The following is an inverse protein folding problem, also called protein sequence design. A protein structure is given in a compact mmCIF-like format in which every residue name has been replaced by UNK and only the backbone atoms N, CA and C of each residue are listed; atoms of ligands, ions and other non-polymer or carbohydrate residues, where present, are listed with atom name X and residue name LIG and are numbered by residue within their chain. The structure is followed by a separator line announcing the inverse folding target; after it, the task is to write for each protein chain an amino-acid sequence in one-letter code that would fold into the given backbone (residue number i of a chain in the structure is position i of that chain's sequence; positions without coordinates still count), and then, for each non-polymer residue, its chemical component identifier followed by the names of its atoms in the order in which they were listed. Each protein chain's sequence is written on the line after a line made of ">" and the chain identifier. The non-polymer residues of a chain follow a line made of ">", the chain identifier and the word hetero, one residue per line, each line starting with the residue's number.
data_IF_075267874423
#
_entry.id   IF_075267874423
#
_cell.length_a   1.000
_cell.length_b   1.000
_cell.length_c   1.000
_cell.angle_alpha   90.00
_cell.angle_beta   90.00
_cell.angle_gamma   90.00
#
_symmetry.space_group_name_H-M   'P 1'
#
loop_
_entity.id
_entity.type
_entity.pdbx_description
1 polymer ?
#
# COMPACT_ATOMS: atom_id res chain seq x y z
N UNK A 1 -61.41 -20.36 -18.74
CA UNK A 1 -61.74 -20.15 -17.30
C UNK A 1 -61.05 -19.74 -16.36
N UNK A 2 -61.52 -18.63 -15.76
CA UNK A 2 -62.08 -17.92 -15.36
C UNK A 2 -63.01 -16.45 -14.70
N UNK A 3 -63.25 -15.40 -14.85
CA UNK A 3 -64.04 -14.46 -14.31
C UNK A 3 -63.24 -13.68 -12.82
N UNK A 4 -63.36 -12.22 -12.38
CA UNK A 4 -64.01 -11.53 -13.15
C UNK A 4 -63.58 -10.32 -12.02
N UNK A 5 -64.19 -9.42 -12.35
CA UNK A 5 -63.92 -7.68 -12.30
C UNK A 5 -64.78 -6.76 -11.16
N UNK A 6 -64.30 -6.01 -10.69
CA UNK A 6 -65.11 -5.02 -10.13
C UNK A 6 -65.17 -4.77 -8.80
N UNK A 7 -65.84 -4.12 -7.99
CA UNK A 7 -65.69 -2.49 -8.15
C UNK A 7 -66.06 -1.63 -6.68
N UNK A 8 -65.61 -0.32 -6.61
CA UNK A 8 -65.84 0.38 -5.82
C UNK A 8 -67.41 1.38 -5.50
N UNK A 9 -68.31 1.11 -4.43
CA UNK A 9 -69.32 1.71 -3.84
C UNK A 9 -68.68 2.09 -2.01
N UNK A 10 -69.55 3.14 -1.44
CA UNK A 10 -69.83 4.65 -2.05
C UNK A 10 -70.77 4.87 -0.55
N UNK A 11 -71.61 5.70 -0.55
CA UNK A 11 -72.64 6.38 0.68
C UNK A 11 -71.85 6.84 1.64
N UNK A 12 -72.54 7.94 2.54
CA UNK A 12 -73.44 8.97 2.93
C UNK A 12 -72.75 10.73 3.33
N UNK A 13 -73.52 11.69 2.84
CA UNK A 13 -74.13 12.69 3.52
C UNK A 13 -75.67 12.49 4.35
N UNK A 14 -75.80 13.81 5.06
CA UNK A 14 -75.17 15.41 4.84
C UNK A 14 -74.91 16.12 6.55
N UNK A 15 -75.40 17.25 6.27
CA UNK A 15 -75.73 18.28 7.43
C UNK A 15 -75.15 19.73 7.80
N UNK A 16 -75.28 20.87 7.68
CA UNK A 16 -75.06 22.13 8.05
C UNK A 16 -75.57 22.73 9.16
N UNK A 17 -74.96 23.03 10.22
CA UNK A 17 -75.56 24.55 11.27
C UNK A 17 -74.81 24.74 12.22
N UNK A 18 -74.63 25.66 13.56
CA UNK A 18 -74.96 25.93 14.48
C UNK A 18 -73.63 26.80 15.00
N UNK A 19 -73.80 28.09 14.81
CA UNK A 19 -73.10 28.95 15.71
C UNK A 19 -72.48 29.16 16.79
N UNK A 20 -71.43 29.69 17.21
CA UNK A 20 -70.19 30.35 18.39
C UNK A 20 -70.25 29.74 19.43
N UNK A 21 -69.30 30.65 20.50
CA UNK A 21 -68.55 29.57 21.14
C UNK A 21 -68.72 29.40 22.85
N UNK A 22 -67.96 29.18 23.12
CA UNK A 22 -67.72 29.68 24.80
C UNK A 22 -65.73 29.06 25.23
N UNK A 23 -65.66 30.06 25.52
CA UNK A 23 -64.01 29.62 26.13
C UNK A 23 -63.92 28.95 27.28
N UNK A 24 -63.08 27.92 27.38
CA UNK A 24 -62.09 27.54 28.57
C UNK A 24 -60.50 27.28 28.38
N UNK A 25 -60.15 29.12 28.54
CA UNK A 25 -58.81 29.05 29.10
C UNK A 25 -57.60 28.05 29.68
N UNK A 26 -56.82 27.24 29.44
CA UNK A 26 -55.62 27.14 30.57
C UNK A 26 -54.98 27.40 29.59
N UNK A 27 -53.69 28.28 30.07
CA UNK A 27 -52.64 28.74 29.09
C UNK A 27 -51.67 27.50 28.84
N UNK A 28 -51.19 27.39 27.63
CA UNK A 28 -50.47 26.48 27.32
C UNK A 28 -48.67 27.38 26.88
N UNK A 29 -47.95 27.05 28.60
CA UNK A 29 -46.61 28.06 28.17
C UNK A 29 -45.62 27.18 27.09
N UNK A 30 -45.03 28.24 26.70
CA UNK A 30 -44.32 27.82 25.30
C UNK A 30 -43.57 26.99 25.93
N UNK A 31 -43.39 25.47 25.32
CA UNK A 31 -42.28 24.72 25.40
C UNK A 31 -41.06 24.92 24.23
N UNK A 32 -39.94 25.14 25.26
CA UNK A 32 -38.91 25.35 24.43
C UNK A 32 -38.63 23.95 23.24
N UNK A 33 -38.17 24.57 22.23
CA UNK A 33 -37.31 23.88 21.35
C UNK A 33 -36.49 22.38 21.81
N UNK A 34 -36.71 21.48 21.76
CA UNK A 34 -35.25 20.59 22.02
C UNK A 34 -34.24 20.91 21.63
N UNK A 35 -33.18 21.00 22.14
CA UNK A 35 -31.79 21.08 21.47
C UNK A 35 -31.33 20.45 21.08
N UNK A 36 -31.20 19.89 20.06
CA UNK A 36 -30.80 19.21 19.13
C UNK A 36 -29.08 19.16 19.68
N UNK A 37 -28.43 17.74 19.44
CA UNK A 37 -26.80 17.89 20.57
C UNK A 37 -25.73 19.02 18.90
N UNK A 38 -26.21 19.85 18.76
CA UNK A 38 -24.84 20.57 18.14
C UNK A 38 -23.56 20.33 18.66
N UNK A 39 -23.41 19.43 19.69
CA UNK A 39 -22.10 18.69 19.77
C UNK A 39 -21.64 17.58 19.62
N UNK A 40 -20.41 17.69 18.86
CA UNK A 40 -19.00 17.06 18.49
C UNK A 40 -18.72 17.30 17.29
N UNK A 41 -19.02 17.63 16.06
CA UNK A 41 -18.90 18.19 14.78
C UNK A 41 -17.35 19.03 15.04
N UNK A 42 -17.92 20.25 15.55
CA UNK A 42 -17.07 21.20 16.11
C UNK A 42 -15.54 20.66 16.69
N UNK A 43 -15.23 19.96 17.64
CA UNK A 43 -13.98 19.61 18.54
C UNK A 43 -13.44 18.44 17.40
N UNK A 44 -14.39 17.97 16.48
CA UNK A 44 -13.35 17.24 15.64
C UNK A 44 -12.58 17.62 14.70
N UNK A 45 -13.23 18.98 13.98
CA UNK A 45 -13.07 19.42 13.10
C UNK A 45 -11.24 20.18 13.80
N UNK A 46 -11.89 20.84 14.95
CA UNK A 46 -10.71 22.03 15.80
C UNK A 46 -9.50 20.77 16.03
N UNK A 47 -9.81 19.96 16.27
CA UNK A 47 -8.56 18.65 16.66
C UNK A 47 -8.01 18.35 15.09
N UNK A 48 -8.69 18.37 14.21
CA UNK A 48 -7.77 18.24 12.80
C UNK A 48 -7.25 19.33 12.62
N UNK A 49 -7.70 21.07 12.81
CA UNK A 49 -6.81 21.26 12.21
C UNK A 49 -5.37 21.92 13.19
N UNK A 50 -5.73 21.69 14.71
CA UNK A 50 -4.81 22.00 15.45
C UNK A 50 -3.74 20.55 15.29
N UNK A 51 -4.03 19.38 14.82
CA UNK A 51 -3.29 17.83 14.31
C UNK A 51 -2.44 18.64 13.28
N UNK A 52 -3.43 19.35 12.21
CA UNK A 52 -2.62 19.68 10.19
C UNK A 52 -1.50 21.01 11.21
N UNK A 53 -1.85 21.82 12.09
CA UNK A 53 -0.94 22.85 12.41
C UNK A 53 0.05 22.37 12.75
N UNK A 54 0.03 21.61 13.92
CA UNK A 54 0.96 20.81 14.93
C UNK A 54 1.91 19.95 13.73
N UNK A 55 1.20 19.54 12.59
CA UNK A 55 2.21 18.87 11.68
C UNK A 55 2.77 19.57 10.45
N UNK A 56 2.41 20.74 10.50
CA UNK A 56 3.17 21.97 9.61
C UNK A 56 4.21 22.37 10.15
N UNK A 57 4.28 22.57 11.97
CA UNK A 57 5.03 23.12 12.77
C UNK A 57 5.94 22.62 13.51
N UNK A 58 5.67 21.08 13.14
CA UNK A 58 6.71 19.89 13.10
C UNK A 58 7.49 19.74 11.80
N UNK A 59 7.14 19.86 10.64
CA UNK A 59 8.19 20.00 9.20
C UNK A 59 8.70 21.17 9.42
N UNK A 60 7.98 22.05 9.83
CA UNK A 60 9.26 23.66 9.80
C UNK A 60 10.12 23.48 10.95
N UNK A 61 9.98 22.91 12.21
CA UNK A 61 11.10 23.13 13.11
C UNK A 61 12.52 21.37 12.98
N UNK A 62 11.96 20.64 11.79
CA UNK A 62 13.32 19.56 11.63
C UNK A 62 14.24 20.60 10.84
N UNK A 63 14.22 21.62 10.74
CA UNK A 63 14.85 22.48 9.35
C UNK A 63 16.39 22.65 10.00
N UNK A 64 16.73 22.99 11.03
CA UNK A 64 18.22 23.24 11.94
C UNK A 64 19.02 22.29 12.54
N UNK A 65 18.21 21.10 12.37
CA UNK A 65 19.25 19.96 12.17
C UNK A 65 20.35 19.35 11.25
N UNK A 66 21.45 19.23 11.43
CA UNK A 66 22.00 18.48 10.32
C UNK A 66 21.65 17.28 9.90
N UNK A 67 21.55 17.23 7.97
CA UNK A 67 20.45 16.55 7.03
C UNK A 67 21.30 15.81 7.28
N UNK A 68 20.15 14.14 7.33
CA UNK A 68 20.90 13.10 7.17
C UNK A 68 21.54 12.37 5.80
N UNK A 69 23.17 13.03 5.98
CA UNK A 69 24.02 12.53 4.54
C UNK A 69 24.52 11.45 4.63
N UNK A 70 24.82 10.76 6.00
CA UNK A 70 25.43 9.55 6.35
C UNK A 70 24.10 8.75 5.68
N UNK A 71 23.00 8.61 6.16
CA UNK A 71 21.98 7.36 6.00
C UNK A 71 21.86 7.69 4.31
N UNK A 72 21.39 8.81 4.28
CA UNK A 72 21.13 8.87 2.27
C UNK A 72 22.49 8.46 1.33
N UNK A 73 23.70 8.26 1.68
CA UNK A 73 24.83 7.86 1.09
C UNK A 73 24.84 6.56 1.31
N UNK A 74 24.73 6.08 2.87
CA UNK A 74 24.79 4.79 2.91
C UNK A 74 23.40 3.68 2.27
N UNK A 75 22.65 4.70 1.90
CA UNK A 75 21.19 3.73 1.28
C UNK A 75 21.42 3.73 -0.47
N UNK A 76 22.01 5.05 -0.37
CA UNK A 76 22.93 4.59 -2.09
C UNK A 76 23.62 3.84 -2.34
N UNK A 77 24.88 3.53 -1.29
CA UNK A 77 25.83 2.59 -1.79
C UNK A 77 25.31 1.18 -1.58
N UNK A 78 24.25 1.21 -0.81
CA UNK A 78 23.84 -0.53 -1.20
C UNK A 78 22.64 -0.67 -1.91
N UNK A 79 21.86 0.64 -2.58
CA UNK A 79 21.17 0.48 -3.62
C UNK A 79 22.34 -0.08 -4.63
N UNK A 80 23.28 0.86 -4.93
CA UNK A 80 24.07 0.38 -6.17
C UNK A 80 25.14 -0.80 -5.70
N UNK A 81 25.13 -1.12 -4.88
CA UNK A 81 26.11 -2.76 -4.70
C UNK A 81 24.97 -4.05 -5.04
N UNK A 82 23.51 -3.76 -4.36
CA UNK A 82 22.47 -4.73 -4.77
C UNK A 82 22.07 -5.20 -6.36
N UNK A 83 22.17 -3.45 -6.90
CA UNK A 83 21.86 -3.46 -8.59
C UNK A 83 23.21 -4.01 -8.89
N UNK A 84 24.24 -4.01 -8.72
CA UNK A 84 25.42 -4.21 -9.20
C UNK A 84 25.46 -6.32 -8.85
N UNK A 85 24.98 -6.53 -8.10
CA UNK A 85 25.29 -8.05 -7.44
C UNK A 85 23.77 -8.77 -8.55
N UNK A 86 22.61 -8.13 -8.42
CA UNK A 86 21.95 -8.60 -8.99
C UNK A 86 22.20 -8.97 -10.48
N UNK A 87 22.71 -7.43 -11.63
CA UNK A 87 23.17 -7.29 -12.60
C UNK A 87 24.37 -8.62 -13.36
N UNK A 88 24.78 -8.77 -11.91
CA UNK A 88 26.13 -9.66 -11.40
C UNK A 88 25.10 -11.41 -11.71
N UNK A 89 23.93 -11.63 -10.92
CA UNK A 89 23.79 -12.85 -10.79
C UNK A 89 22.87 -12.95 -11.96
N UNK A 90 21.80 -12.21 -12.40
CA UNK A 90 21.24 -12.23 -13.68
C UNK A 90 22.15 -12.29 -15.02
N UNK A 91 22.85 -11.97 -15.09
CA UNK A 91 24.27 -11.75 -16.14
C UNK A 91 24.43 -13.23 -16.03
N UNK A 92 24.75 -13.90 -15.37
CA UNK A 92 26.08 -15.16 -15.58
C UNK A 92 24.17 -16.41 -15.75
N UNK A 93 22.97 -15.81 -15.34
CA UNK A 93 21.92 -16.95 -15.67
C UNK A 93 21.68 -16.94 -17.44
N UNK A 94 21.65 -15.77 -17.91
CA UNK A 94 21.09 -15.47 -19.22
C UNK A 94 22.23 -15.16 -19.86
N UNK A 95 23.63 -14.69 -19.60
CA UNK A 95 24.33 -13.63 -20.60
C UNK A 95 24.02 -12.35 -20.77
N UNK A 96 24.97 -11.55 -20.50
CA UNK A 96 24.44 -9.73 -20.23
C UNK A 96 23.90 -9.15 -21.38
N UNK A 97 24.43 -9.79 -22.41
CA UNK A 97 23.51 -9.76 -23.62
C UNK A 97 22.40 -9.58 -24.05
N UNK A 98 21.54 -10.66 -23.24
CA UNK A 98 20.39 -11.03 -23.20
C UNK A 98 20.12 -10.21 -21.88
N UNK A 99 20.61 -9.76 -21.17
CA UNK A 99 20.03 -8.80 -20.40
C UNK A 99 19.72 -7.36 -20.84
N UNK A 100 20.30 -7.07 -21.51
CA UNK A 100 20.37 -5.42 -22.33
C UNK A 100 19.15 -5.72 -23.31
N UNK A 101 18.82 -6.36 -23.64
CA UNK A 101 17.27 -5.77 -24.78
C UNK A 101 15.69 -5.81 -23.23
N UNK A 102 15.55 -6.69 -22.53
CA UNK A 102 14.63 -6.91 -21.87
C UNK A 102 14.27 -6.09 -20.86
N UNK A 103 15.84 -5.62 -20.50
CA UNK A 103 16.17 -4.32 -19.42
C UNK A 103 15.62 -3.03 -20.07
N UNK A 104 16.12 -2.73 -21.18
CA UNK A 104 15.34 -1.72 -22.35
C UNK A 104 13.89 -1.69 -22.17
N UNK A 105 12.82 -2.75 -22.63
CA UNK A 105 11.98 -2.99 -22.35
C UNK A 105 11.45 -2.86 -20.84
N UNK A 106 11.54 -3.21 -19.93
CA UNK A 106 11.42 -2.65 -18.66
C UNK A 106 11.75 -1.56 -18.41
N UNK A 107 12.89 -1.17 -18.63
CA UNK A 107 13.28 0.30 -18.28
C UNK A 107 12.44 1.41 -18.90
N UNK A 108 11.34 1.25 -20.04
CA UNK A 108 10.37 2.10 -20.77
C UNK A 108 9.35 2.07 -19.51
N UNK A 109 8.95 0.72 -19.37
CA UNK A 109 7.47 0.10 -18.80
C UNK A 109 8.04 1.35 -17.61
N UNK A 110 8.81 0.84 -16.72
CA UNK A 110 9.33 1.63 -15.13
C UNK A 110 9.61 2.83 -15.38
N UNK A 111 10.05 3.42 -16.45
CA UNK A 111 9.89 5.20 -16.79
C UNK A 111 8.68 5.29 -16.98
N UNK A 112 7.64 4.85 -17.48
CA UNK A 112 6.13 5.22 -17.79
C UNK A 112 5.98 5.28 -16.28
N UNK A 113 5.88 4.18 -15.38
CA UNK A 113 5.24 3.91 -14.01
C UNK A 113 5.58 5.17 -13.05
N UNK A 114 6.90 5.65 -13.69
CA UNK A 114 7.62 6.72 -12.65
C UNK A 114 6.82 7.87 -12.96
N UNK A 115 6.50 8.40 -13.86
CA UNK A 115 5.90 9.34 -14.58
C UNK A 115 4.37 9.56 -14.50
N UNK A 116 3.66 8.16 -14.49
CA UNK A 116 2.27 7.94 -14.00
C UNK A 116 2.17 8.46 -12.77
N UNK A 117 3.22 7.68 -11.68
CA UNK A 117 3.03 8.16 -10.05
C UNK A 117 3.04 9.79 -9.79
N UNK A 118 4.14 10.18 -10.57
CA UNK A 118 5.02 11.47 -10.15
C UNK A 118 3.67 12.78 -10.63
N UNK A 119 2.61 12.64 -11.88
CA UNK A 119 1.75 13.41 -12.37
C UNK A 119 0.60 13.09 -11.60
N UNK A 120 0.19 12.02 -11.06
CA UNK A 120 -1.04 11.07 -9.86
C UNK A 120 -0.53 12.23 -8.44
N UNK A 121 0.45 12.27 -8.18
CA UNK A 121 0.85 13.51 -6.80
C UNK A 121 1.33 14.93 -7.28
N UNK A 122 1.55 14.77 -8.44
CA UNK A 122 2.19 16.38 -8.76
C UNK A 122 0.91 17.43 -8.18
N UNK A 123 -0.15 17.27 -8.01
CA UNK A 123 -0.90 18.46 -7.24
C UNK A 123 -0.38 18.55 -5.37
N UNK A 124 0.03 17.43 -5.00
CA UNK A 124 0.24 17.05 -3.59
C UNK A 124 1.72 17.31 -3.42
N UNK A 125 2.73 17.44 -4.25
CA UNK A 125 4.05 17.87 -4.53
C UNK A 125 3.58 19.26 -4.61
N UNK A 126 2.91 19.83 -5.30
CA UNK A 126 2.83 21.31 -5.00
C UNK A 126 2.42 22.07 -3.99
N UNK A 127 1.98 21.55 -3.25
CA UNK A 127 1.14 22.29 -1.64
C UNK A 127 2.21 21.94 -1.08
N UNK A 128 3.12 20.39 -0.92
CA UNK A 128 4.36 20.21 -0.58
C UNK A 128 5.27 21.00 -0.56
N UNK A 129 5.81 21.59 -1.60
CA UNK A 129 6.86 22.49 -1.95
C UNK A 129 6.10 23.86 -1.72
N UNK A 130 5.15 24.60 -1.51
CA UNK A 130 4.71 25.55 -0.92
C UNK A 130 5.00 25.25 0.24
N UNK A 131 4.29 24.57 1.29
CA UNK A 131 4.56 24.48 2.83
C UNK A 131 6.33 24.34 3.16
N UNK A 132 6.78 23.57 2.51
CA UNK A 132 8.42 22.99 2.64
C UNK A 132 9.21 24.67 2.57
N UNK A 133 8.79 24.96 1.54
CA UNK A 133 9.79 26.08 1.47
C UNK A 133 10.58 25.85 0.31
N UNK A 134 10.44 26.65 -1.40
CA UNK A 134 11.59 26.77 -2.17
C UNK A 134 12.65 26.60 -1.66
N UNK A 135 13.16 27.72 -1.12
CA UNK A 135 15.19 27.58 -0.21
C UNK A 135 15.45 25.72 0.90
N UNK A 136 14.22 25.28 1.20
CA UNK A 136 14.68 24.32 1.83
C UNK A 136 14.89 22.97 0.52
N UNK A 137 14.48 23.32 -0.39
CA UNK A 137 14.33 22.28 -1.61
C UNK A 137 15.53 22.59 -2.42
N UNK A 138 15.72 23.71 -1.97
CA UNK A 138 17.37 24.32 -2.82
C UNK A 138 18.71 23.19 -2.30
N UNK A 139 18.45 23.32 -0.78
CA UNK A 139 19.58 23.45 0.01
C UNK A 139 19.77 21.70 -0.32
N UNK A 140 18.75 20.97 -0.25
CA UNK A 140 18.66 19.12 0.20
C UNK A 140 18.36 18.84 -1.27
N UNK A 141 18.46 19.82 -2.15
CA UNK A 141 18.31 19.11 -3.71
C UNK A 141 19.23 17.78 -3.66
N UNK A 142 20.27 17.79 -4.11
CA UNK A 142 21.84 17.17 -4.75
C UNK A 142 21.18 15.59 -3.26
N UNK A 143 20.97 15.76 -2.27
CA UNK A 143 20.91 14.68 -1.62
C UNK A 143 19.32 14.00 -1.80
N UNK A 144 18.28 15.03 -1.72
CA UNK A 144 16.74 14.15 -2.56
C UNK A 144 16.80 13.66 -3.55
N UNK A 145 17.49 13.70 -4.66
CA UNK A 145 18.19 12.97 -5.60
C UNK A 145 18.63 11.85 -5.53
N UNK A 146 19.67 12.40 -4.95
CA UNK A 146 20.57 10.83 -4.50
C UNK A 146 19.77 9.38 -3.61
N UNK A 147 18.94 9.88 -2.77
CA UNK A 147 17.61 9.06 -2.62
C UNK A 147 16.86 8.55 -3.56
N UNK A 148 16.17 9.22 -4.23
CA UNK A 148 15.21 9.22 -5.24
C UNK A 148 16.11 8.21 -6.52
N UNK A 149 17.94 8.51 -6.85
CA UNK A 149 18.47 7.85 -7.63
C UNK A 149 18.59 6.16 -7.04
N UNK A 150 18.70 6.33 -5.40
CA UNK A 150 18.46 5.15 -4.83
C UNK A 150 17.78 4.02 -5.33
N UNK A 151 16.81 4.94 -4.79
CA UNK A 151 15.16 3.77 -5.03
C UNK A 151 14.98 3.53 -6.29
N UNK A 152 15.24 4.37 -7.55
CA UNK A 152 15.17 3.64 -9.13
C UNK A 152 16.59 2.67 -9.44
N UNK A 153 17.41 2.85 -8.56
CA UNK A 153 18.24 1.82 -8.83
C UNK A 153 18.24 0.52 -8.05
N UNK A 154 17.74 0.43 -6.86
CA UNK A 154 17.14 -0.48 -6.41
C UNK A 154 16.05 -1.29 -6.95
N UNK A 155 15.35 -0.58 -7.53
CA UNK A 155 13.69 -1.35 -8.12
C UNK A 155 14.00 -1.70 -8.84
N UNK A 156 15.14 -1.06 -9.79
CA UNK A 156 15.56 -2.12 -11.06
C UNK A 156 16.25 -3.23 -10.41
N UNK A 157 17.24 -3.41 -10.02
CA UNK A 157 18.01 -4.46 -9.20
C UNK A 157 16.78 -5.34 -8.86
N UNK A 158 15.42 -5.28 -8.04
CA UNK A 158 14.48 -6.07 -7.61
C UNK A 158 14.08 -6.65 -9.06
N UNK A 159 13.46 -5.65 -9.79
CA UNK A 159 12.64 -6.25 -11.02
C UNK A 159 13.55 -7.31 -11.28
N UNK A 160 14.67 -7.38 -12.14
CA UNK A 160 15.29 -7.94 -12.59
C UNK A 160 15.68 -9.18 -11.89
N UNK A 161 16.35 -9.10 -10.19
CA UNK A 161 16.24 -10.36 -9.71
C UNK A 161 15.13 -11.55 -9.39
N UNK A 162 14.00 -10.60 -9.21
CA UNK A 162 12.52 -11.19 -9.17
C UNK A 162 11.98 -11.96 -10.59
N UNK A 163 12.10 -11.40 -11.42
CA UNK A 163 12.29 -12.08 -12.89
C UNK A 163 13.36 -13.17 -13.29
N UNK A 164 14.07 -13.17 -12.45
CA UNK A 164 15.14 -14.31 -12.73
C UNK A 164 14.75 -15.88 -11.42
N UNK A 165 14.06 -15.37 -10.48
CA UNK A 165 13.97 -16.16 -9.83
C UNK A 165 12.87 -17.84 -10.28
N UNK A 166 12.26 -17.97 -11.17
CA UNK A 166 11.80 -19.03 -11.88
C UNK A 166 12.71 -19.53 -12.83
N UNK A 167 14.39 -19.20 -12.91
CA UNK A 167 15.10 -19.90 -13.48
C UNK A 167 16.19 -20.47 -12.83
N UNK A 168 15.99 -20.19 -11.39
CA UNK A 168 16.64 -20.62 -10.40
C UNK A 168 15.94 -21.83 -9.97
N UNK A 169 14.69 -21.97 -9.25
CA UNK A 169 13.89 -22.94 -8.83
C UNK A 169 12.53 -22.88 -9.32
N UNK A 170 12.11 -23.51 -10.32
CA UNK A 170 10.37 -23.35 -10.55
C UNK A 170 9.51 -23.29 -9.38
N UNK A 171 8.10 -22.69 -9.75
CA UNK A 171 7.17 -23.15 -8.74
C UNK A 171 6.58 -23.67 -8.06
N UNK A 172 6.93 -24.39 -7.06
CA UNK A 172 6.11 -25.10 -6.04
C UNK A 172 5.15 -24.56 -5.36
N UNK A 173 5.21 -23.65 -4.53
CA UNK A 173 4.78 -23.38 -3.20
C UNK A 173 3.03 -23.12 -3.09
N UNK A 174 2.31 -23.16 -4.49
CA UNK A 174 1.03 -22.70 -4.76
C UNK A 174 0.16 -23.68 -4.04
N UNK A 175 0.38 -24.96 -4.04
CA UNK A 175 -1.13 -25.95 -3.63
C UNK A 175 -0.59 -25.47 -2.13
N UNK A 176 0.52 -25.28 -1.32
CA UNK A 176 0.69 -25.07 0.04
C UNK A 176 -0.18 -23.98 0.32
N UNK A 177 0.13 -22.70 -0.31
CA UNK A 177 -0.28 -21.39 0.20
C UNK A 177 -1.84 -21.33 -0.17
N UNK A 178 -2.66 -21.78 -1.04
CA UNK A 178 -3.79 -22.40 -1.32
C UNK A 178 -4.47 -23.42 -0.52
N UNK A 179 -3.59 -24.40 0.16
CA UNK A 179 -4.15 -25.06 1.31
C UNK A 179 -4.49 -24.83 2.74
N UNK A 180 -3.19 -23.45 2.75
CA UNK A 180 -3.46 -22.96 3.81
C UNK A 180 -4.42 -21.74 4.24
N UNK A 181 -4.38 -20.89 2.93
CA UNK A 181 -5.42 -19.79 2.72
C UNK A 181 -7.17 -20.35 3.00
N UNK A 182 -6.91 -22.18 2.45
CA UNK A 182 -8.34 -22.53 2.69
C UNK A 182 -8.80 -22.74 4.59
N UNK A 183 -7.72 -23.34 5.29
CA UNK A 183 -7.75 -23.67 6.20
C UNK A 183 -7.98 -22.91 7.11
N UNK A 184 -7.62 -21.60 7.09
CA UNK A 184 -7.46 -20.87 7.70
C UNK A 184 -8.97 -19.69 8.02
N UNK A 185 -9.51 -19.93 6.49
CA UNK A 185 -10.63 -18.96 6.12
C UNK A 185 -11.70 -19.91 6.18
N UNK A 186 -11.71 -21.37 5.78
CA UNK A 186 -12.81 -21.91 5.53
C UNK A 186 -13.51 -21.86 4.06
N UNK A 187 -12.76 -20.93 3.05
CA UNK A 187 -13.22 -20.61 1.75
C UNK A 187 -12.00 -19.97 1.19
N UNK A 188 -11.36 -20.38 -0.11
CA UNK A 188 -10.80 -19.49 -0.56
C UNK A 188 -10.90 -17.58 -0.27
N UNK A 189 -9.95 -16.41 0.23
CA UNK A 189 -10.16 -15.53 0.58
C UNK A 189 -10.62 -14.93 -0.54
N UNK A 190 -10.17 -14.77 -1.64
CA UNK A 190 -11.06 -13.87 -2.83
C UNK A 190 -12.83 -13.54 -2.47
N UNK A 191 -13.09 -15.13 -1.94
CA UNK A 191 -14.56 -15.13 -2.57
C UNK A 191 -15.11 -14.10 -0.98
N UNK A 192 -14.26 -13.79 -0.24
CA UNK A 192 -14.59 -12.75 0.74
C UNK A 192 -14.54 -11.54 0.10
N UNK A 193 -13.06 -11.00 -0.45
CA UNK A 193 -12.87 -10.01 -1.29
C UNK A 193 -14.17 -9.56 -1.43
N UNK A 194 -14.20 -10.38 -2.94
CA UNK A 194 -15.43 -9.93 -3.98
C UNK A 194 -17.11 -9.91 -3.20
N UNK A 195 -17.58 -10.78 -2.22
CA UNK A 195 -18.66 -11.01 -1.70
C UNK A 195 -18.70 -9.09 -0.98
N UNK A 196 -17.92 -8.26 -0.57
CA UNK A 196 -17.98 -7.28 -0.07
C UNK A 196 -18.03 -5.89 -0.55
N UNK A 197 -17.45 -6.14 -1.87
CA UNK A 197 -17.08 -5.36 -3.06
C UNK A 197 -18.16 -5.82 -3.78
N UNK A 198 -19.02 -5.41 -4.81
CA UNK A 198 -19.63 -5.75 -5.70
C UNK A 198 -19.03 -5.49 -7.20
N UNK A 199 -19.05 -6.03 -8.24
CA UNK A 199 -18.24 -6.13 -9.51
C UNK A 199 -18.23 -5.02 -10.11
N UNK A 200 -19.16 -3.91 -10.31
CA UNK A 200 -18.95 -2.52 -11.16
C UNK A 200 -17.69 -1.82 -10.43
N UNK A 201 -16.86 -1.77 -9.30
CA UNK A 201 -15.79 -0.87 -8.53
C UNK A 201 -14.39 -1.05 -8.85
N UNK A 202 -13.94 -2.62 -9.52
CA UNK A 202 -12.85 -2.66 -9.26
C UNK A 202 -11.87 -2.14 -9.96
N UNK A 203 -12.08 -1.10 -11.35
CA UNK A 203 -11.38 -0.18 -11.92
C UNK A 203 -10.86 0.98 -10.82
N UNK A 204 -12.06 1.28 -10.48
CA UNK A 204 -11.69 2.67 -9.97
C UNK A 204 -10.69 2.09 -8.28
N UNK A 205 -10.75 1.11 -7.60
CA UNK A 205 -10.08 0.34 -6.65
C UNK A 205 -8.67 -0.03 -6.94
N UNK A 206 -8.95 -0.31 -8.60
CA UNK A 206 -7.20 -0.90 -8.99
C UNK A 206 -6.72 0.89 -9.05
N UNK A 207 -6.97 1.48 -9.84
CA UNK A 207 -6.35 2.93 -10.26
C UNK A 207 -5.59 3.35 -8.75
N UNK A 208 -6.81 3.89 -7.39
CA UNK A 208 -6.16 3.35 -6.02
C UNK A 208 -5.16 2.86 -5.50
N UNK A 209 -5.45 1.64 -6.06
CA UNK A 209 -4.21 0.64 -5.57
C UNK A 209 -2.84 0.74 -6.18
N UNK A 210 -2.55 0.94 -7.31
CA UNK A 210 -1.50 1.33 -7.92
C UNK A 210 -0.95 2.71 -8.08
N UNK A 211 -1.80 3.19 -7.85
CA UNK A 211 -1.39 4.79 -7.94
C UNK A 211 -0.77 5.14 -6.65
N UNK A 212 -1.63 5.11 -5.34
CA UNK A 212 -1.19 5.10 -3.68
C UNK A 212 -0.28 4.24 -3.39
N UNK A 213 -0.28 3.26 -3.59
CA UNK A 213 1.07 2.37 -3.26
C UNK A 213 1.94 3.01 -4.37
N UNK A 214 1.94 3.24 -5.21
CA UNK A 214 3.14 3.78 -6.35
C UNK A 214 3.69 5.01 -5.34
N UNK A 215 2.98 5.84 -4.60
CA UNK A 215 3.81 6.80 -4.43
C UNK A 215 4.31 6.22 -2.90
N UNK A 216 4.27 5.29 -2.13
CA UNK A 216 4.90 4.54 -1.24
C UNK A 216 5.92 3.66 -1.51
N UNK A 217 5.57 3.15 -2.80
CA UNK A 217 6.55 2.58 -3.56
C UNK A 217 8.10 3.18 -4.01
N UNK A 218 7.71 4.23 -4.40
CA UNK A 218 8.94 5.29 -4.88
C UNK A 218 9.25 6.41 -4.24
N UNK A 219 8.47 6.86 -3.39
CA UNK A 219 8.73 8.41 -2.85
C UNK A 219 9.25 7.79 -1.18
N UNK A 220 8.51 6.77 -0.88
CA UNK A 220 8.49 6.68 0.93
C UNK A 220 10.13 7.28 1.37
N UNK A 221 11.04 6.77 0.93
CA UNK A 221 12.68 7.19 1.33
C UNK A 221 13.19 8.48 0.99
N UNK A 222 12.33 9.30 0.33
CA UNK A 222 12.21 10.82 -0.37
C UNK A 222 11.47 11.62 0.40
N UNK A 223 10.21 11.20 1.33
CA UNK A 223 9.22 11.51 2.28
C UNK A 223 9.83 11.80 3.13
N UNK A 224 10.32 10.61 3.60
CA UNK A 224 10.84 10.13 5.37
C UNK A 224 12.40 11.13 5.71
N UNK A 225 13.03 11.31 4.43
CA UNK A 225 14.24 11.66 4.72
C UNK A 225 13.86 13.67 4.48
N UNK A 226 12.68 14.17 3.59
CA UNK A 226 11.74 15.75 4.31
C UNK A 226 11.22 15.92 5.34
N UNK A 227 10.26 14.95 6.05
CA UNK A 227 9.02 14.99 6.89
C UNK A 227 9.55 14.50 8.55
N UNK A 228 11.03 13.75 8.16
CA UNK A 228 11.25 13.50 9.56
C UNK A 228 12.54 13.58 10.10
N UNK A 229 12.97 14.78 10.89
CA UNK A 229 14.01 14.90 12.05
C UNK A 229 15.15 13.56 13.04
N UNK A 230 14.62 12.84 12.91
CA UNK A 230 15.12 11.49 13.61
C UNK A 230 15.72 10.43 13.05
N UNK A 231 17.11 10.66 13.39
CA UNK A 231 17.83 10.01 12.36
C UNK A 231 17.56 8.50 12.73
N UNK A 232 17.56 8.07 14.02
CA UNK A 232 17.72 6.68 14.48
C UNK A 232 16.14 5.98 14.05
N UNK A 233 15.05 6.96 13.41
CA UNK A 233 13.43 6.32 13.16
C UNK A 233 14.09 6.45 11.36
N UNK A 234 14.75 7.74 10.49
CA UNK A 234 15.11 7.44 9.79
C UNK A 234 15.88 5.96 9.11
N UNK A 235 16.79 6.41 9.93
CA UNK A 235 17.86 4.30 9.86
C UNK A 235 16.65 3.11 9.37
N UNK A 236 16.22 3.31 10.90
CA UNK A 236 15.47 2.06 11.07
C UNK A 236 14.21 2.23 9.88
N UNK A 237 13.87 3.12 9.47
CA UNK A 237 12.82 2.64 8.22
C UNK A 237 12.98 2.73 6.52
N UNK A 238 14.77 3.08 6.66
CA UNK A 238 15.24 2.92 5.58
C UNK A 238 15.38 1.45 5.55
N UNK A 239 16.16 1.17 6.27
CA UNK A 239 16.24 -0.41 6.56
C UNK A 239 14.96 -1.41 6.65
N UNK A 240 14.11 -0.84 7.00
CA UNK A 240 12.87 -1.72 6.76
C UNK A 240 12.29 -1.77 5.13
N UNK A 241 12.55 -0.45 4.61
CA UNK A 241 12.20 -0.53 3.10
C UNK A 241 13.21 -1.30 2.32
N UNK A 242 14.43 -1.33 2.50
CA UNK A 242 14.97 -2.40 1.21
C UNK A 242 14.89 -3.73 2.51
N UNK A 243 14.37 -3.88 3.42
CA UNK A 243 14.02 -5.79 3.71
C UNK A 243 13.16 -5.81 3.13
N UNK A 244 12.15 -5.24 2.73
CA UNK A 244 10.50 -5.15 2.26
C UNK A 244 10.96 -5.37 0.73
N UNK A 245 11.50 -4.90 -0.23
CA UNK A 245 11.83 -5.36 -1.58
C UNK A 245 13.04 -6.54 -1.61
N UNK A 246 14.23 -6.21 -0.62
CA UNK A 246 15.31 -7.10 -1.11
C UNK A 246 15.09 -8.51 -0.42
N UNK A 247 14.95 -8.40 1.43
CA UNK A 247 15.26 -9.44 1.87
C UNK A 247 13.55 -10.46 1.52
N UNK A 248 12.24 -9.40 1.81
CA UNK A 248 11.07 -10.34 1.34
C UNK A 248 10.91 -10.26 -0.17
N UNK A 249 11.03 -9.29 -0.73
CA UNK A 249 10.82 -9.48 -2.54
C UNK A 249 11.84 -10.49 -3.41
N UNK A 250 12.91 -10.59 -2.81
CA UNK A 250 13.64 -11.87 -3.71
C UNK A 250 14.29 -12.52 -2.62
N UNK A 251 14.89 -12.77 -0.83
CA UNK A 251 15.27 -13.35 -0.55
C UNK A 251 14.63 -14.49 0.22
N UNK A 252 13.18 -14.11 1.18
CA UNK A 252 12.05 -14.70 1.40
C UNK A 252 11.32 -15.67 0.06
N UNK A 253 11.06 -14.73 -0.68
CA UNK A 253 10.17 -15.11 -2.00
C UNK A 253 10.93 -16.56 -2.42
N UNK A 254 12.74 -16.63 -2.57
CA UNK A 254 12.95 -17.81 -3.24
C UNK A 254 12.80 -18.76 -2.50
N UNK A 255 12.84 -18.84 -1.19
CA UNK A 255 11.84 -19.84 -0.21
C UNK A 255 10.64 -20.21 -0.05
N UNK A 256 9.77 -19.88 -1.15
CA UNK A 256 8.26 -20.07 -1.30
C UNK A 256 7.99 -20.04 -2.57
N UNK A 257 8.36 -20.22 -3.50
CA UNK A 257 7.55 -19.39 -5.02
C UNK A 257 6.63 -20.01 -5.28
N UNK A 258 5.90 -18.67 -5.77
CA UNK A 258 4.32 -19.11 -5.91
C UNK A 258 3.73 -18.20 -7.15
N UNK A 259 2.87 -18.36 -8.04
CA UNK A 259 2.45 -17.84 -9.11
C UNK A 259 1.37 -16.55 -8.13
N UNK A 260 0.52 -16.96 -7.55
CA UNK A 260 -0.75 -16.70 -7.23
C UNK A 260 -1.46 -17.26 -7.30
N UNK A 261 -3.04 -16.76 -7.08
CA UNK A 261 -4.69 -17.37 -7.41
C UNK A 261 -4.77 -17.48 -8.70
N UNK A 262 -4.52 -15.74 -9.17
CA UNK A 262 -4.75 -15.64 -11.23
C UNK A 262 -3.84 -16.85 -11.71
N UNK A 263 -2.76 -17.12 -11.63
CA UNK A 263 -2.20 -17.76 -12.48
C UNK A 263 -2.15 -19.78 -11.81
N UNK A 264 -2.58 -19.97 -10.93
CA UNK A 264 -2.61 -21.14 -10.27
C UNK A 264 -3.40 -22.32 -11.20
N UNK A 265 -4.19 -22.18 -11.94
CA UNK A 265 -4.83 -22.98 -12.73
C UNK A 265 -4.49 -22.79 -14.04
N UNK A 266 -3.57 -22.09 -14.68
CA UNK A 266 -2.82 -21.94 -15.49
C UNK A 266 -1.73 -22.66 -15.58
N UNK A 267 -0.99 -22.84 -14.21
CA UNK A 267 0.11 -23.56 -14.05
C UNK A 267 0.05 -24.77 -13.58
N UNK A 268 -1.01 -25.19 -13.19
CA UNK A 268 -0.73 -26.30 -12.80
C UNK A 268 -2.06 -27.34 -13.09
N UNK A 269 -2.95 -26.67 -14.36
CA UNK A 269 -4.23 -27.17 -14.39
C UNK A 269 -5.23 -27.04 -13.36
N UNK A 270 -6.62 -27.66 -13.60
CA UNK A 270 -8.14 -27.74 -13.04
C UNK A 270 -8.11 -26.12 -12.71
N UNK A 271 -9.36 -25.87 -12.42
CA UNK A 271 -10.31 -25.16 -11.94
C UNK A 271 -10.73 -24.56 -10.61
N UNK A 272 -9.54 -24.27 -9.86
CA UNK A 272 -9.42 -24.00 -8.79
C UNK A 272 -10.16 -22.65 -8.44
N UNK A 273 -9.63 -21.74 -8.97
CA UNK A 273 -9.69 -20.20 -8.86
C UNK A 273 -10.83 -19.79 -10.36
N UNK A 274 -10.98 -20.71 -11.35
CA UNK A 274 -11.83 -20.73 -12.35
C UNK A 274 -12.93 -19.46 -12.02
N UNK A 275 -13.71 -19.75 -10.78
CA UNK A 275 -14.90 -18.58 -10.53
C UNK A 275 -13.51 -16.92 -10.02
N UNK A 276 -12.83 -17.23 -9.63
CA UNK A 276 -12.21 -15.56 -9.34
C UNK A 276 -11.82 -15.11 -11.16
N UNK A 277 -11.25 -15.90 -11.74
CA UNK A 277 -11.23 -15.70 -12.81
C UNK A 277 -12.61 -14.98 -14.01
N UNK A 278 -13.64 -15.93 -13.83
CA UNK A 278 -14.88 -15.57 -14.27
C UNK A 278 -15.39 -13.94 -13.42
N UNK A 279 -15.42 -13.52 -12.51
CA UNK A 279 -15.85 -12.99 -11.58
C UNK A 279 -14.92 -11.65 -12.23
N UNK A 280 -13.70 -11.82 -12.71
CA UNK A 280 -13.01 -10.77 -13.00
C UNK A 280 -12.92 -10.29 -14.30
N UNK A 281 -13.44 -11.10 -15.16
CA UNK A 281 -13.82 -11.55 -16.71
C UNK A 281 -15.04 -10.23 -16.62
N UNK A 282 -16.22 -10.78 -16.14
CA UNK A 282 -17.39 -9.90 -16.07
C UNK A 282 -17.31 -8.87 -14.95
N UNK A 283 -16.81 -8.04 -14.31
CA UNK A 283 -16.24 -6.88 -13.84
C UNK A 283 -15.71 -5.98 -14.70
N UNK A 284 -15.24 -6.62 -15.93
CA UNK A 284 -14.27 -5.76 -16.74
C UNK A 284 -13.03 -5.84 -16.49
N UNK A 285 -12.31 -6.18 -15.91
CA UNK A 285 -10.86 -6.11 -15.14
C UNK A 285 -10.10 -6.33 -15.97
N UNK A 286 -10.36 -7.79 -16.69
CA UNK A 286 -9.31 -7.73 -17.83
C UNK A 286 -8.88 -6.48 -18.85
N UNK A 287 -10.41 -5.68 -19.31
CA UNK A 287 -10.24 -4.28 -20.21
C UNK A 287 -9.42 -3.29 -19.40
N UNK A 288 -8.85 -3.67 -18.00
CA UNK A 288 -8.24 -2.60 -17.42
C UNK A 288 -6.68 -2.95 -17.59
N UNK A 289 -5.95 -1.73 -16.90
CA UNK A 289 -4.71 -2.36 -16.81
C UNK A 289 -4.33 -3.41 -16.20
N UNK A 290 -4.88 -3.81 -14.92
CA UNK A 290 -4.89 -5.30 -14.42
C UNK A 290 -4.77 -6.28 -14.97
N UNK A 291 -5.67 -6.78 -16.20
CA UNK A 291 -5.68 -8.07 -17.33
C UNK A 291 -4.85 -7.91 -18.34
N UNK A 292 -4.61 -6.52 -18.98
CA UNK A 292 -3.38 -6.27 -19.37
C UNK A 292 -1.97 -6.49 -19.23
N UNK A 293 -1.47 -6.26 -17.68
CA UNK A 293 -0.16 -6.94 -16.82
C UNK A 293 -0.84 -8.40 -16.47
N UNK A 294 -1.76 -8.90 -16.05
CA UNK A 294 -1.66 -10.45 -16.05
C UNK A 294 -1.53 -10.93 -17.35
N UNK A 295 -1.85 -11.05 -18.04
CA UNK A 295 -1.96 -11.70 -19.51
C UNK A 295 -0.19 -11.37 -20.23
N UNK A 296 0.17 -10.23 -19.81
CA UNK A 296 1.52 -9.58 -20.21
C UNK A 296 2.46 -10.88 -19.33
N UNK A 297 2.54 -10.59 -18.08
CA UNK A 297 3.51 -11.25 -17.10
C UNK A 297 3.21 -12.93 -17.39
N UNK A 298 1.91 -13.45 -17.67
CA UNK A 298 1.79 -14.81 -18.02
C UNK A 298 2.62 -14.94 -19.47
N UNK A 299 2.09 -14.12 -20.19
CA UNK A 299 2.94 -14.55 -21.55
C UNK A 299 4.55 -14.33 -21.99
N UNK A 300 4.93 -13.47 -21.09
CA UNK A 300 6.43 -13.41 -20.69
C UNK A 300 6.73 -14.99 -20.44
N UNK A 301 6.44 -15.16 -18.97
CA UNK A 301 6.55 -16.71 -18.45
C UNK A 301 6.64 -17.81 -19.27
N UNK A 302 5.15 -17.49 -20.08
CA UNK A 302 5.00 -18.32 -20.85
C UNK A 302 5.95 -18.81 -22.06
N UNK A 303 6.46 -18.04 -22.45
CA UNK A 303 7.65 -18.06 -23.65
C UNK A 303 8.78 -17.96 -23.39
N UNK A 304 8.74 -18.97 -22.20
CA UNK A 304 10.35 -18.89 -22.06
C UNK A 304 10.94 -18.16 -20.77
N UNK A 305 12.12 -18.59 -20.40
CA UNK A 305 12.92 -18.81 -19.36
C UNK A 305 13.78 -17.69 -19.03
N UNK A 306 14.07 -17.24 -20.83
CA UNK A 306 14.84 -16.48 -21.20
C UNK A 306 14.38 -14.81 -20.91
N UNK A 307 12.98 -14.88 -20.80
CA UNK A 307 12.27 -13.65 -20.40
C UNK A 307 12.42 -12.75 -19.30
N UNK A 308 13.19 -12.34 -18.96
CA UNK A 308 13.66 -11.11 -18.23
C UNK A 308 12.90 -10.40 -18.03
N UNK A 309 11.92 -10.52 -17.05
CA UNK A 309 10.68 -9.42 -16.76
C UNK A 309 9.24 -10.02 -16.56
N UNK A 310 9.36 -10.89 -16.37
CA UNK A 310 7.23 -11.95 -16.40
C UNK A 310 7.47 -11.20 -14.95
N UNK A 311 8.23 -11.44 -13.74
CA UNK A 311 8.39 -11.01 -12.20
C UNK A 311 7.33 -11.41 -11.51
N UNK A 312 7.05 -12.82 -11.68
CA UNK A 312 5.85 -13.75 -10.98
C UNK A 312 6.62 -13.95 -10.21
N UNK A 313 5.83 -13.79 -9.03
CA UNK A 313 6.31 -14.31 -7.75
C UNK A 313 5.26 -13.82 -6.20
N UNK A 314 4.22 -14.50 -6.29
CA UNK A 314 3.39 -13.99 -5.30
C UNK A 314 3.39 -13.89 -3.77
N UNK A 315 3.92 -14.82 -3.13
CA UNK A 315 4.62 -15.03 -2.20
C UNK A 315 6.16 -14.64 -1.81
N UNK A 316 6.61 -13.87 -0.59
CA UNK A 316 5.50 -13.03 0.00
C UNK A 316 4.70 -11.48 -0.74
N UNK A 317 3.99 -10.81 -0.23
CA UNK A 317 3.48 -9.83 -0.97
C UNK A 317 4.28 -8.41 -0.98
N UNK A 318 5.35 -8.10 -2.01
CA UNK A 318 5.96 -6.87 -1.81
C UNK A 318 5.24 -5.49 -0.87
N UNK A 319 3.67 -5.57 -2.07
CA UNK A 319 2.81 -4.37 -2.04
C UNK A 319 2.63 -4.36 -0.50
N UNK A 320 2.02 -5.53 0.24
CA UNK A 320 1.53 -5.59 1.91
C UNK A 320 3.11 -5.34 2.95
N UNK A 321 4.45 -5.91 2.08
CA UNK A 321 4.93 -5.08 2.94
C UNK A 321 5.47 -3.50 3.31
N UNK A 322 5.46 -3.25 1.61
CA UNK A 322 5.82 -1.59 1.59
C UNK A 322 4.53 -0.40 2.43
N UNK A 323 2.97 -1.12 2.14
CA UNK A 323 2.15 -0.67 3.26
C UNK A 323 2.38 -0.70 4.40
N UNK A 324 2.92 -2.18 4.96
CA UNK A 324 3.20 -1.96 6.12
C UNK A 324 4.35 -1.19 6.72
N UNK A 325 5.59 -0.44 6.05
CA UNK A 325 6.32 -0.24 6.41
C UNK A 325 5.83 1.66 6.81
N UNK A 326 5.00 1.70 5.52
CA UNK A 326 4.04 3.16 6.04
C UNK A 326 3.15 3.10 6.68
N UNK A 327 2.58 1.90 7.18
CA UNK A 327 1.30 1.96 8.41
C UNK A 327 2.64 2.17 9.57
N UNK A 328 3.53 1.66 10.22
CA UNK A 328 4.52 1.04 11.06
C UNK A 328 5.13 2.96 11.33
N UNK A 329 5.54 3.59 10.19
CA UNK A 329 6.03 4.87 10.21
C UNK A 329 4.73 5.88 10.67
N UNK A 330 3.88 5.11 10.19
CA UNK A 330 2.67 6.73 10.69
C UNK A 330 2.34 6.16 11.91
N UNK A 331 2.39 5.65 12.47
CA UNK A 331 1.96 4.74 13.68
C UNK A 331 3.12 5.32 14.81
N UNK A 332 4.34 5.13 14.52
CA UNK A 332 5.27 5.78 15.16
C UNK A 332 5.20 7.49 15.30
N UNK A 333 4.98 7.82 14.16
CA UNK A 333 4.92 9.49 14.25
C UNK A 333 3.87 10.30 14.93
N UNK A 334 2.61 9.30 14.70
CA UNK A 334 1.11 9.78 15.66
C UNK A 334 0.36 8.97 16.13
N UNK A 335 0.29 8.58 17.10
CA UNK A 335 -1.42 8.00 17.18
C UNK A 335 -2.34 8.38 16.33
N UNK A 336 -2.71 9.22 15.89
CA UNK A 336 -3.75 9.87 14.95
C UNK A 336 -3.16 9.24 13.40
N UNK A 337 -1.84 9.24 13.60
CA UNK A 337 -1.64 8.72 11.98
C UNK A 337 -1.74 7.16 11.52
N UNK A 338 -1.59 6.48 13.02
CA UNK A 338 -1.67 5.02 13.15
C UNK A 338 -2.94 4.40 12.18
N UNK A 339 -4.32 5.37 12.98
CA UNK A 339 -5.39 4.85 12.27
C UNK A 339 -5.35 5.21 10.19
N UNK A 340 -5.11 5.94 9.74
CA UNK A 340 -5.11 6.18 8.29
C UNK A 340 -3.65 5.15 7.64
N UNK A 341 -2.79 5.02 8.49
CA UNK A 341 -2.05 4.12 8.36
C UNK A 341 -2.37 2.53 8.06
N UNK A 342 -2.74 1.96 9.08
CA UNK A 342 -3.50 1.13 9.66
C UNK A 342 -4.78 0.38 7.92
N UNK A 343 -5.59 1.74 8.11
CA UNK A 343 -6.83 1.45 6.86
C UNK A 343 -6.02 1.31 5.89
N UNK A 344 -4.98 1.91 4.86
CA UNK A 344 -4.35 1.66 4.02
C UNK A 344 -3.75 0.28 3.77
N UNK A 345 -3.09 0.21 4.53
CA UNK A 345 -2.56 -1.49 5.38
C UNK A 345 -3.51 -2.35 4.52
N UNK A 346 -5.05 -2.59 5.17
CA UNK A 346 -5.78 -3.33 5.36
C UNK A 346 -6.67 -3.02 3.86
N UNK A 347 -6.33 -1.87 3.30
CA UNK A 347 -6.72 -1.69 1.74
C UNK A 347 -6.23 -2.41 0.84
N UNK A 348 -4.63 -1.64 1.28
CA UNK A 348 -3.59 -2.91 -0.01
C UNK A 348 -3.79 -4.10 0.20
N UNK A 349 -4.17 -5.06 1.30
CA UNK A 349 -3.69 -6.20 1.55
C UNK A 349 -5.12 -6.66 0.65
N UNK A 350 -6.24 -6.29 1.31
CA UNK A 350 -7.58 -6.65 0.44
C UNK A 350 -7.71 -6.70 -0.75
N UNK A 351 -6.89 -5.40 -1.63
CA UNK A 351 -6.92 -5.24 -2.98
C UNK A 351 -5.70 -5.98 -3.63
N UNK A 352 -5.13 -6.84 -2.81
CA UNK A 352 -3.85 -7.68 -3.11
C UNK A 352 -4.84 -9.22 -3.79
N UNK A 353 -5.61 -9.64 -2.28
CA UNK A 353 -6.21 -10.81 -2.44
C UNK A 353 -7.65 -10.61 -3.64
N UNK A 354 -8.53 -9.41 -3.61
CA UNK A 354 -9.70 -9.46 -5.02
C UNK A 354 -8.68 -9.73 -5.90
N UNK A 355 -7.44 -8.73 -6.44
CA UNK A 355 -7.07 -8.86 -7.92
C UNK A 355 -6.42 -10.65 -8.16
N UNK A 356 -6.38 -10.99 -7.32
CA UNK A 356 -5.88 -12.81 -7.54
C UNK A 356 -4.39 -12.47 -7.18
N UNK A 357 -3.76 -11.51 -7.14
CA UNK A 357 -2.13 -11.53 -7.53
C UNK A 357 -1.63 -12.38 -6.37
N UNK A 358 -2.24 -12.71 -4.81
CA UNK A 358 -1.97 -12.56 -3.77
C UNK A 358 -2.55 -13.42 -2.96
N UNK A 359 -2.31 -15.22 -2.47
CA UNK A 359 -2.70 -15.41 -1.17
C UNK A 359 -3.36 -14.55 -0.18
N UNK A 360 -3.97 -14.63 0.97
CA UNK A 360 -4.16 -13.56 2.18
C UNK A 360 -2.74 -13.83 3.13
N UNK A 361 -2.39 -15.36 3.05
CA UNK A 361 -0.69 -15.73 3.43
C UNK A 361 0.09 -14.91 3.50
N UNK A 362 -0.05 -14.65 1.99
CA UNK A 362 1.53 -13.92 1.16
C UNK A 362 1.83 -12.51 2.42
N UNK A 363 0.39 -12.04 2.64
CA UNK A 363 0.33 -10.67 3.27
C UNK A 363 0.15 -10.77 4.73
N UNK A 364 0.17 -11.62 5.10
CA UNK A 364 0.21 -11.87 6.51
C UNK A 364 1.36 -11.99 6.71
N UNK A 365 2.50 -13.11 5.75
CA UNK A 365 3.71 -13.22 6.12
C UNK A 365 4.67 -12.12 6.04
N UNK A 366 4.09 -11.06 5.33
CA UNK A 366 4.99 -9.77 4.73
C UNK A 366 4.23 -9.00 6.23
N UNK A 367 3.34 -8.73 6.61
CA UNK A 367 3.00 -8.06 7.69
C UNK A 367 3.73 -8.51 9.28
N UNK A 368 3.92 -9.58 9.12
CA UNK A 368 5.17 -10.34 10.47
C UNK A 368 6.26 -10.16 9.79
N UNK A 369 6.66 -10.34 9.53
CA UNK A 369 8.48 -10.05 9.18
C UNK A 369 8.82 -8.68 9.03
N UNK A 370 8.08 -7.66 8.95
CA UNK A 370 7.78 -6.35 8.58
C UNK A 370 7.71 -5.76 10.12
N UNK A 371 6.95 -6.71 10.70
CA UNK A 371 6.58 -6.26 12.01
C UNK A 371 7.33 -6.66 13.13
N UNK A 372 7.90 -7.64 12.71
CA UNK A 372 9.00 -8.06 13.80
C UNK A 372 10.37 -7.38 13.44
N UNK A 373 11.31 -7.27 12.36
CA UNK A 373 11.64 -6.61 12.16
C UNK A 373 12.06 -4.57 12.43
N UNK A 374 11.02 -4.12 12.48
CA UNK A 374 10.17 -3.29 13.19
C UNK A 374 10.14 -2.89 14.48
N UNK A 375 9.86 -4.21 15.40
CA UNK A 375 9.72 -4.07 16.63
C UNK A 375 11.23 -4.56 17.47
N UNK A 376 12.52 -5.23 16.86
CA UNK A 376 13.47 -5.71 16.77
C UNK A 376 14.35 -4.50 16.70
N UNK A 377 14.17 -3.57 15.64
CA UNK A 377 14.64 -2.39 14.64
C UNK A 377 14.85 -1.38 16.19
N UNK A 378 13.63 -1.55 16.70
CA UNK A 378 13.04 -0.20 17.46
C UNK A 378 13.46 -0.53 19.16
N UNK A 379 13.53 -1.64 19.54
CA UNK A 379 14.28 -2.32 20.79
C UNK A 379 15.50 -1.71 20.82
N UNK A 380 16.22 -2.29 19.64
CA UNK A 380 18.02 -2.43 19.36
C UNK A 380 18.52 -0.48 19.59
N UNK A 381 17.38 0.10 19.12
CA UNK A 381 17.32 1.97 19.01
C UNK A 381 17.78 2.15 20.65
N UNK A 382 16.32 1.83 21.23
CA UNK A 382 16.13 2.35 22.85
C UNK A 382 17.14 1.70 23.26
N UNK A 383 17.75 0.15 23.67
CA UNK A 383 18.68 -0.22 23.76
C UNK A 383 20.00 0.45 24.27
N UNK A 384 20.21 1.39 22.88
CA UNK A 384 21.51 1.36 22.72
C UNK A 384 21.54 3.34 23.42
N UNK A 385 19.97 3.70 23.21
CA UNK A 385 20.25 5.21 24.03
C UNK A 385 20.38 4.80 25.77
N UNK A 386 19.24 3.87 25.96
CA UNK A 386 19.90 3.70 27.31
C UNK A 386 21.58 3.24 27.76
N UNK A 387 22.42 2.41 27.28
CA UNK A 387 22.83 2.38 27.39
C UNK A 387 24.42 3.65 27.40
N UNK A 388 24.12 4.26 26.58
CA UNK A 388 24.80 5.49 26.16
C UNK A 388 24.69 6.72 27.45
N UNK A 389 23.32 6.34 27.54
CA UNK A 389 22.71 7.54 28.88
C UNK A 389 23.53 7.01 30.14
N UNK A 390 24.19 5.83 30.50
CA UNK A 390 24.78 4.91 31.71
C UNK A 390 25.75 5.32 31.78
N UNK A 391 26.19 5.56 33.27
CA UNK A 391 27.75 5.99 33.49
C UNK A 391 29.16 5.43 33.03
N UNK A 392 28.80 4.26 32.99
CA UNK A 392 29.58 3.13 32.34
C UNK A 392 29.92 3.38 30.67
N UNK A 393 28.72 3.87 29.58
CA UNK A 393 29.01 4.35 28.54
C UNK A 393 29.36 5.33 28.17
N UNK A 394 29.41 6.39 29.18
CA UNK A 394 29.97 7.96 29.24
C UNK A 394 31.19 7.66 29.22
N UNK A 395 31.90 6.59 29.58
CA UNK A 395 33.18 6.52 30.03
C UNK A 395 33.85 5.45 28.19
N UNK A 396 33.42 5.13 27.96
CA UNK A 396 33.19 4.33 26.44
C UNK A 396 33.56 5.41 25.51
N UNK A 397 35.36 5.20 24.41
CA UNK A 397 35.08 6.35 23.87
C UNK A 397 34.66 5.47 22.72
N UNK A 398 34.17 6.64 21.25
CA UNK A 398 33.37 6.61 20.64
C UNK A 398 33.91 5.86 19.58
N UNK A 399 33.56 4.59 19.07
CA UNK A 399 33.65 3.58 17.87
C UNK A 399 32.62 3.94 16.69
#
# INVERSE_FOLDING_TARGET
>A
MGLGEASTIGESCPGNGGFQPRNHLIAMAPRAPKRTPALRVTGAIEGFWAMFGNAIAHLRRGADQPFHAHEVSWFLRFALLYFIAASILVGSLVGLNAVAVPAMGGGINFFFFIRDVLLGVFPVLIVLFIVIGWQRIKLRGGALLKVFAACVIMQSGFTMMKGSLPMLMPFYADPFFADLDLALHGVDPWVWAHGLIGMGEGQKLFLAYTTLWGVWALLFPVILVVVDSDRARVKRFMILFLSAWVLLGNVVAFGGLSVGPIFYDRLLGGERFAGLIAVLNDGGIQQTTIGMTQDALWRLYSQGAESIGSGISAFPSVHVAVASVAAFYLAERSRWLALPGFGYLALVLFLSVYTGYHYAVDGYASILVIGALWAALKWHAAARSARAESPAGALAPAE
#
